data_IF_594874975675
#
_entry.id   IF_594874975675
#
_cell.length_a   1.000
_cell.length_b   1.000
_cell.length_c   1.000
_cell.angle_alpha   90.00
_cell.angle_beta   90.00
_cell.angle_gamma   90.00
#
_symmetry.space_group_name_H-M   'P 1'
#
loop_
_entity.id
_entity.type
_entity.pdbx_description
1 polymer ?
#
# COMPACT_ATOMS: atom_id res chain seq x y z
N UNK A 1 69.12 -5.74 29.80
CA UNK A 1 68.92 -4.27 30.56
C UNK A 1 69.28 -4.00 29.54
N UNK A 2 68.35 -3.26 29.10
CA UNK A 2 67.82 -2.05 30.14
C UNK A 2 66.34 -1.77 29.88
N UNK A 3 65.11 -1.71 30.87
CA UNK A 3 64.45 -0.79 31.04
C UNK A 3 63.96 0.51 30.76
N UNK A 4 63.44 0.79 29.91
CA UNK A 4 62.87 2.43 29.81
C UNK A 4 62.00 2.72 29.51
N UNK A 5 60.56 2.04 30.23
CA UNK A 5 59.20 2.59 30.38
C UNK A 5 59.18 4.25 30.52
N UNK A 6 59.32 4.74 29.74
CA UNK A 6 58.87 6.35 29.76
C UNK A 6 57.23 6.99 29.61
N UNK A 7 56.79 7.10 30.74
CA UNK A 7 55.11 7.36 31.14
C UNK A 7 55.20 8.58 30.05
N UNK A 8 54.28 8.72 29.64
CA UNK A 8 53.88 9.73 28.41
C UNK A 8 52.90 9.54 29.50
N UNK A 9 52.49 10.68 30.28
CA UNK A 9 51.66 11.22 31.30
C UNK A 9 51.03 12.22 30.23
N UNK A 10 49.58 11.93 29.84
CA UNK A 10 48.77 12.73 29.03
C UNK A 10 48.16 14.26 30.51
N UNK A 11 48.32 15.15 29.90
CA UNK A 11 47.68 15.97 30.51
C UNK A 11 46.41 15.71 30.90
N UNK A 12 45.81 15.20 31.77
CA UNK A 12 44.80 15.58 32.20
C UNK A 12 43.96 17.33 32.20
N UNK A 13 43.38 17.20 30.49
CA UNK A 13 42.92 18.50 30.65
C UNK A 13 41.39 18.82 31.66
N UNK A 14 41.97 18.86 33.14
CA UNK A 14 40.40 19.26 33.98
C UNK A 14 39.65 19.99 32.78
N UNK A 15 38.42 19.61 32.10
CA UNK A 15 37.16 20.81 31.90
C UNK A 15 36.55 21.43 32.49
N UNK A 16 37.23 22.46 33.20
CA UNK A 16 36.44 23.13 34.22
C UNK A 16 35.25 23.60 33.72
N UNK A 17 34.18 22.43 33.84
CA UNK A 17 32.38 22.51 33.09
C UNK A 17 31.76 23.81 34.63
N UNK A 18 32.25 25.37 34.11
CA UNK A 18 31.38 26.26 34.89
C UNK A 18 29.90 26.35 34.75
N UNK A 19 28.72 25.43 34.73
CA UNK A 19 27.20 25.42 34.84
C UNK A 19 26.53 26.71 35.90
N UNK A 20 25.94 27.35 35.30
CA UNK A 20 25.29 28.22 36.13
C UNK A 20 23.72 28.15 36.03
N UNK A 21 22.60 28.72 36.56
CA UNK A 21 21.23 28.89 36.23
C UNK A 21 20.89 29.64 36.93
N UNK A 22 20.55 31.12 35.71
CA UNK A 22 19.82 32.05 36.20
C UNK A 22 18.81 32.21 36.23
N UNK A 23 17.39 32.48 37.40
CA UNK A 23 16.36 32.13 37.71
C UNK A 23 15.66 33.38 37.67
N UNK A 24 15.68 33.76 36.74
CA UNK A 24 14.74 35.58 36.75
C UNK A 24 13.06 35.42 37.36
N UNK A 25 12.95 35.88 38.49
CA UNK A 25 12.01 36.07 38.78
C UNK A 25 10.53 34.89 39.03
N UNK A 26 10.31 34.19 39.39
CA UNK A 26 9.37 33.05 39.59
C UNK A 26 7.91 33.22 38.69
N UNK A 27 8.16 33.18 37.68
CA UNK A 27 6.97 32.94 36.59
C UNK A 27 6.64 31.58 36.73
N UNK A 28 5.61 31.27 37.27
CA UNK A 28 4.86 29.86 37.45
C UNK A 28 5.84 29.32 36.55
N UNK A 29 6.54 27.88 37.04
CA UNK A 29 7.11 26.92 36.48
C UNK A 29 5.82 26.14 36.21
N UNK A 30 5.44 26.03 34.96
CA UNK A 30 4.51 25.52 34.84
C UNK A 30 4.90 24.02 35.05
N UNK A 31 4.08 23.61 36.15
CA UNK A 31 4.13 22.16 36.29
C UNK A 31 3.83 21.10 35.53
N UNK A 32 5.15 20.54 35.45
CA UNK A 32 5.27 19.84 34.35
C UNK A 32 3.64 18.55 34.44
N UNK A 33 3.46 18.72 33.03
CA UNK A 33 1.54 17.89 33.18
C UNK A 33 2.15 16.41 33.80
N UNK A 34 1.21 16.52 35.49
CA UNK A 34 1.28 15.11 36.06
C UNK A 34 1.59 14.47 35.15
N UNK A 35 0.59 13.82 34.41
CA UNK A 35 0.14 12.51 33.61
C UNK A 35 1.71 12.29 32.60
N UNK A 36 2.59 12.90 33.26
CA UNK A 36 4.09 12.33 32.33
C UNK A 36 5.04 12.18 33.40
N UNK A 37 4.89 12.36 34.70
CA UNK A 37 5.76 12.76 35.59
C UNK A 37 5.90 11.33 36.51
N UNK A 38 5.03 10.40 35.89
CA UNK A 38 4.53 8.83 36.54
C UNK A 38 4.42 7.60 35.17
N UNK A 39 5.12 9.08 34.36
CA UNK A 39 5.37 8.13 32.64
C UNK A 39 7.15 7.93 32.93
N UNK A 40 7.58 7.63 33.89
CA UNK A 40 8.83 6.60 33.60
C UNK A 40 8.30 5.60 33.65
N UNK A 41 6.89 5.39 33.14
CA UNK A 41 6.34 3.88 33.05
C UNK A 41 7.49 3.02 32.24
N UNK A 42 8.18 2.26 33.10
CA UNK A 42 8.52 0.94 32.97
C UNK A 42 8.90 0.81 31.09
N UNK A 43 9.52 1.10 29.97
CA UNK A 43 9.52 0.79 28.82
C UNK A 43 9.72 -0.79 28.69
N UNK A 44 8.43 -1.44 28.50
CA UNK A 44 8.65 -2.80 28.30
C UNK A 44 9.52 -3.26 27.29
N UNK A 45 10.62 -4.29 28.02
CA UNK A 45 11.70 -4.37 27.35
C UNK A 45 11.05 -5.75 26.20
N UNK A 46 11.18 -4.84 25.05
CA UNK A 46 10.64 -5.79 23.80
C UNK A 46 11.96 -6.80 23.56
N UNK A 47 11.26 -8.01 23.57
CA UNK A 47 12.27 -9.41 23.32
C UNK A 47 12.67 -9.07 21.48
N UNK A 48 13.65 -9.98 21.60
CA UNK A 48 14.34 -10.30 20.05
C UNK A 48 12.72 -10.83 19.30
N UNK A 49 12.34 -11.55 20.27
CA UNK A 49 11.02 -12.41 19.74
C UNK A 49 9.85 -11.81 19.45
N UNK A 50 9.50 -10.37 20.41
CA UNK A 50 8.56 -9.63 20.29
C UNK A 50 8.71 -9.15 18.61
N UNK A 51 10.01 -8.49 18.33
CA UNK A 51 10.36 -7.89 17.26
C UNK A 51 10.07 -8.85 16.07
N UNK A 52 10.46 -9.97 15.86
CA UNK A 52 10.50 -10.85 15.05
C UNK A 52 9.04 -11.01 14.67
N UNK A 53 7.79 -11.64 15.75
CA UNK A 53 6.87 -11.33 15.37
C UNK A 53 6.06 -10.52 15.28
N UNK A 54 6.27 -9.00 15.07
CA UNK A 54 5.62 -7.89 14.78
C UNK A 54 6.39 -8.07 13.01
N UNK A 55 7.38 -8.11 13.04
CA UNK A 55 8.10 -7.95 11.79
C UNK A 55 7.48 -9.22 10.21
N UNK A 56 7.20 -10.97 10.79
CA UNK A 56 6.62 -11.23 10.16
C UNK A 56 4.96 -11.26 10.38
N UNK A 57 4.58 -10.71 10.85
CA UNK A 57 2.83 -10.63 10.54
C UNK A 57 2.79 -9.04 9.80
N UNK A 58 4.22 -7.89 9.93
CA UNK A 58 4.02 -6.95 8.72
C UNK A 58 4.03 -7.36 7.73
N UNK A 59 5.27 -8.63 7.29
CA UNK A 59 5.44 -9.24 6.21
C UNK A 59 4.45 -10.40 5.77
N UNK A 60 3.10 -10.96 6.15
CA UNK A 60 2.05 -11.17 6.18
C UNK A 60 0.81 -10.40 5.67
N UNK A 61 0.96 -9.37 5.99
CA UNK A 61 0.04 -8.51 5.64
C UNK A 61 0.73 -8.05 4.00
N UNK A 62 1.80 -7.62 4.08
CA UNK A 62 2.49 -7.09 3.00
C UNK A 62 1.93 -8.24 1.43
N UNK A 63 2.25 -9.48 1.89
CA UNK A 63 2.10 -10.96 0.88
C UNK A 63 0.77 -10.48 0.81
N UNK A 64 -0.41 -10.43 1.17
CA UNK A 64 -1.85 -10.62 1.68
C UNK A 64 -2.36 -9.82 0.65
N UNK A 65 -1.80 -8.52 0.90
CA UNK A 65 -1.93 -6.71 0.08
C UNK A 65 -1.67 -7.37 -1.13
N UNK A 66 -0.79 -8.04 -1.66
CA UNK A 66 0.24 -8.58 -3.01
C UNK A 66 -0.50 -9.30 -4.19
N UNK A 67 -1.10 -10.05 -3.26
CA UNK A 67 -2.07 -11.59 -3.49
C UNK A 67 -3.02 -11.02 -3.92
N UNK A 68 -3.64 -9.94 -3.60
CA UNK A 68 -5.02 -9.42 -3.32
C UNK A 68 -5.07 -8.42 -4.57
N UNK A 69 -4.19 -7.98 -4.88
CA UNK A 69 -3.72 -7.03 -6.14
C UNK A 69 -3.61 -7.78 -7.43
N UNK A 70 -2.80 -8.91 -7.26
CA UNK A 70 -2.40 -9.94 -8.29
C UNK A 70 -3.83 -10.57 -8.56
N UNK A 71 -4.75 -10.99 -8.14
CA UNK A 71 -5.90 -11.20 -7.77
C UNK A 71 -6.80 -10.14 -8.26
N UNK A 72 -7.11 -9.29 -8.09
CA UNK A 72 -7.74 -8.25 -8.51
C UNK A 72 -7.32 -7.76 -9.90
N UNK A 73 -6.70 -8.63 -10.03
CA UNK A 73 -5.87 -7.66 -11.66
C UNK A 73 -6.11 -8.85 -12.86
N UNK A 74 -6.38 -10.29 -12.18
CA UNK A 74 -6.52 -11.16 -13.09
C UNK A 74 -8.32 -10.98 -13.56
N UNK A 75 -9.00 -10.95 -11.83
CA UNK A 75 -10.42 -10.71 -12.25
C UNK A 75 -11.01 -9.99 -13.30
N UNK A 76 -10.01 -8.21 -13.22
CA UNK A 76 -10.20 -7.51 -14.32
C UNK A 76 -9.77 -7.85 -15.32
N UNK A 77 -8.72 -8.61 -16.00
CA UNK A 77 -8.55 -9.28 -17.38
C UNK A 77 -9.26 -10.21 -18.00
N UNK A 78 -10.00 -11.01 -16.72
CA UNK A 78 -10.69 -11.75 -17.54
C UNK A 78 -12.03 -11.28 -17.54
N UNK A 79 -12.82 -10.26 -17.08
CA UNK A 79 -13.77 -9.52 -17.41
C UNK A 79 -13.61 -8.52 -18.57
N UNK A 80 -12.65 -7.99 -18.26
CA UNK A 80 -11.72 -7.58 -20.00
C UNK A 80 -12.25 -8.01 -21.31
N UNK A 81 -11.74 -9.46 -20.98
CA UNK A 81 -11.74 -10.67 -22.06
C UNK A 81 -13.14 -11.05 -22.74
N UNK A 82 -14.04 -10.78 -21.57
CA UNK A 82 -15.66 -11.04 -21.90
C UNK A 82 -15.80 -10.16 -22.73
N UNK A 83 -15.74 -8.70 -22.57
CA UNK A 83 -16.47 -7.31 -22.74
C UNK A 83 -15.65 -7.69 -24.13
N UNK A 84 -14.40 -8.04 -24.44
CA UNK A 84 -13.71 -7.95 -25.67
C UNK A 84 -14.20 -9.03 -26.65
N UNK A 85 -14.55 -10.14 -26.57
CA UNK A 85 -15.47 -11.29 -26.72
C UNK A 85 -16.50 -10.55 -27.82
N UNK A 86 -17.69 -10.40 -26.76
CA UNK A 86 -18.50 -9.52 -27.21
C UNK A 86 -19.09 -8.74 -28.24
N UNK A 87 -17.64 -7.42 -28.26
CA UNK A 87 -17.53 -6.67 -28.84
C UNK A 87 -17.05 -7.20 -30.39
N UNK A 88 -16.39 -8.51 -30.23
CA UNK A 88 -15.53 -8.78 -31.74
C UNK A 88 -17.25 -9.43 -32.28
N UNK A 89 -17.57 -10.20 -31.69
CA UNK A 89 -18.93 -10.52 -32.27
C UNK A 89 -19.95 -9.44 -32.85
N UNK A 90 -19.94 -8.43 -32.14
CA UNK A 90 -20.76 -7.26 -32.77
C UNK A 90 -20.23 -6.82 -33.62
N UNK A 91 -19.03 -6.48 -34.27
CA UNK A 91 -17.99 -6.08 -35.25
C UNK A 91 -17.97 -6.80 -36.38
N UNK A 92 -18.42 -8.26 -36.08
CA UNK A 92 -18.21 -9.51 -36.99
C UNK A 92 -19.67 -9.19 -37.82
N UNK A 93 -20.31 -8.61 -37.19
CA UNK A 93 -22.06 -8.85 -37.52
C UNK A 93 -21.96 -7.14 -38.06
N UNK A 94 -21.58 -6.93 -37.63
CA UNK A 94 -21.56 -5.40 -38.47
C UNK A 94 -20.75 -5.41 -40.15
N UNK A 95 -19.37 -6.14 -40.08
CA UNK A 95 -18.79 -6.69 -40.92
C UNK A 95 -20.04 -7.05 -42.18
N UNK A 96 -20.81 -8.02 -41.27
CA UNK A 96 -21.25 -9.17 -42.29
C UNK A 96 -22.32 -8.38 -43.10
N UNK A 97 -23.02 -7.04 -41.96
CA UNK A 97 -24.13 -6.32 -42.47
C UNK A 97 -23.71 -5.60 -43.57
N UNK A 98 -22.51 -4.95 -43.56
CA UNK A 98 -21.81 -3.84 -45.06
C UNK A 98 -21.22 -4.80 -46.06
N UNK A 99 -22.05 -6.45 -45.82
CA UNK A 99 -20.76 -6.67 -46.99
C UNK A 99 -19.59 -7.16 -47.55
N UNK A 100 -18.98 -7.19 -46.59
CA UNK A 100 -17.28 -7.17 -46.35
C UNK A 100 -17.06 -8.73 -46.78
N UNK A 101 -16.01 -9.33 -47.74
CA UNK A 101 -15.55 -9.98 -47.93
C UNK A 101 -15.10 -11.10 -46.84
N UNK A 102 -15.19 -12.72 -46.98
CA UNK A 102 -14.52 -13.09 -45.87
C UNK A 102 -15.79 -13.42 -45.04
N UNK A 103 -17.12 -13.06 -44.88
CA UNK A 103 -18.16 -13.12 -43.82
C UNK A 103 -18.98 -13.89 -44.13
N UNK A 104 -18.98 -14.79 -45.30
CA UNK A 104 -20.05 -15.49 -45.40
C UNK A 104 -20.13 -16.36 -44.14
N UNK A 105 -19.38 -16.78 -43.80
CA UNK A 105 -19.65 -17.94 -42.84
C UNK A 105 -20.45 -17.78 -41.10
N UNK A 106 -20.32 -16.03 -41.14
CA UNK A 106 -20.95 -15.41 -39.81
C UNK A 106 -22.42 -16.14 -39.81
N UNK A 107 -23.02 -16.41 -39.06
CA UNK A 107 -24.75 -17.02 -38.85
C UNK A 107 -25.07 -15.06 -38.55
N UNK A 108 -25.99 -14.59 -38.90
CA UNK A 108 -26.62 -13.45 -38.55
C UNK A 108 -26.92 -13.26 -37.46
N UNK A 109 -27.15 -12.55 -36.83
CA UNK A 109 -27.70 -11.83 -35.53
C UNK A 109 -29.31 -11.48 -35.86
N UNK A 110 -29.89 -11.43 -35.15
CA UNK A 110 -31.46 -10.90 -35.13
C UNK A 110 -31.36 -9.43 -33.93
N UNK A 111 -31.87 -8.49 -34.35
CA UNK A 111 -31.46 -7.16 -33.85
C UNK A 111 -32.09 -7.46 -32.34
N UNK A 112 -33.16 -8.08 -32.10
CA UNK A 112 -33.20 -8.55 -30.48
C UNK A 112 -32.05 -9.37 -30.04
N UNK A 113 -31.40 -10.52 -30.44
CA UNK A 113 -30.24 -10.87 -30.12
C UNK A 113 -29.02 -9.49 -30.00
N UNK A 114 -28.79 -8.59 -31.02
CA UNK A 114 -27.93 -7.75 -30.94
C UNK A 114 -28.42 -6.51 -29.77
N UNK A 115 -29.65 -6.29 -29.49
CA UNK A 115 -29.84 -5.37 -28.58
C UNK A 115 -29.09 -5.97 -26.81
N UNK A 116 -29.48 -7.24 -26.85
CA UNK A 116 -29.67 -8.13 -25.56
C UNK A 116 -27.82 -8.03 -25.48
N UNK A 117 -26.93 -8.28 -26.41
CA UNK A 117 -25.56 -8.36 -26.47
C UNK A 117 -25.13 -7.13 -25.98
N UNK A 118 -25.74 -6.18 -26.60
CA UNK A 118 -25.17 -4.88 -26.22
C UNK A 118 -25.35 -4.37 -24.88
N UNK A 119 -26.41 -4.76 -24.45
CA UNK A 119 -27.15 -4.41 -22.95
C UNK A 119 -26.18 -4.85 -21.92
N UNK A 120 -26.28 -6.20 -21.90
CA UNK A 120 -25.19 -6.84 -20.98
C UNK A 120 -23.55 -6.57 -21.42
N UNK A 121 -23.21 -6.34 -22.27
CA UNK A 121 -21.57 -5.68 -22.62
C UNK A 121 -21.32 -4.26 -21.74
N UNK A 122 -23.07 -3.24 -21.97
CA UNK A 122 -22.99 -1.96 -21.25
C UNK A 122 -22.90 -2.36 -19.90
N UNK A 123 -23.64 -3.34 -19.49
CA UNK A 123 -23.75 -3.88 -18.05
C UNK A 123 -22.17 -4.08 -17.81
N UNK A 124 -21.98 -5.29 -18.22
CA UNK A 124 -20.37 -5.63 -17.66
C UNK A 124 -19.38 -4.62 -17.87
N UNK A 125 -19.30 -3.70 -18.65
CA UNK A 125 -18.47 -2.33 -18.28
C UNK A 125 -18.74 -1.35 -17.36
N UNK A 126 -20.09 -1.17 -17.23
CA UNK A 126 -20.48 -0.52 -15.26
C UNK A 126 -19.94 -1.35 -14.33
N UNK A 127 -20.37 -2.63 -14.31
CA UNK A 127 -19.20 -3.52 -13.56
C UNK A 127 -18.47 -3.57 -13.43
N UNK A 128 -17.48 -3.21 -14.46
CA UNK A 128 -16.17 -2.87 -14.13
C UNK A 128 -15.58 -1.70 -13.78
N UNK A 129 -16.37 -1.02 -14.05
CA UNK A 129 -15.97 0.64 -13.81
C UNK A 129 -16.03 0.91 -12.14
N UNK A 130 -17.07 0.03 -11.28
CA UNK A 130 -17.00 0.15 -10.11
C UNK A 130 -15.91 -0.40 -9.47
N UNK A 131 -15.99 -2.09 -9.71
CA UNK A 131 -14.94 -2.47 -9.21
C UNK A 131 -13.51 -1.67 -9.64
N UNK A 132 -12.97 -1.38 -10.61
CA UNK A 132 -12.25 -0.53 -10.43
C UNK A 132 -11.95 0.71 -9.60
N UNK A 133 -12.75 1.61 -9.36
CA UNK A 133 -13.63 2.60 -8.28
C UNK A 133 -12.96 2.31 -6.91
N UNK A 134 -13.36 1.20 -6.22
CA UNK A 134 -13.56 0.69 -5.00
C UNK A 134 -11.85 0.00 -4.48
N UNK A 135 -11.01 -0.33 -5.72
CA UNK A 135 -9.89 -0.89 -5.80
C UNK A 135 -8.81 0.25 -5.92
N UNK A 136 -8.96 1.63 -6.01
CA UNK A 136 -7.89 2.86 -5.81
C UNK A 136 -8.59 3.19 -4.39
N UNK A 137 -9.17 2.70 -3.84
CA UNK A 137 -9.29 3.47 -2.46
C UNK A 137 -8.73 2.35 -1.73
N UNK A 138 -7.74 2.97 -1.32
CA UNK A 138 -6.81 2.17 0.01
C UNK A 138 -7.68 2.57 1.20
N UNK A 139 -7.48 1.91 2.02
CA UNK A 139 -8.40 2.32 3.53
C UNK A 139 -6.99 3.31 3.97
N UNK A 140 -6.75 4.68 4.30
CA UNK A 140 -6.16 5.46 4.96
C UNK A 140 -6.22 4.68 6.30
N UNK A 141 -5.16 3.90 6.74
CA UNK A 141 -4.99 4.28 8.70
C UNK A 141 -4.38 5.14 8.82
#
# INVERSE_FOLDING_TARGET
MTEENKDKAFPEVAQISTSFTVDFGHQNRGKVPKLFQNQQCKAKIITMEDIEKKQRQAEARRKNHEEMKAETARVVRDECAKINDRAMRLFEQDAKRQGLSGTEHIKPMTRKQASLAIREMSHDINKLALGMNSSISLPSQ
#
